data_IF_322826925439
#
_entry.id   IF_322826925439
#
_cell.length_a   1.000
_cell.length_b   1.000
_cell.length_c   1.000
_cell.angle_alpha   90.00
_cell.angle_beta   90.00
_cell.angle_gamma   90.00
#
_symmetry.space_group_name_H-M   'P 1'
#
loop_
_entity.id
_entity.type
_entity.pdbx_description
1 polymer ?
#
# COMPACT_ATOMS: atom_id res chain seq x y z
N UNK A 1 2.21 -11.34 -14.90
CA UNK A 1 2.83 -12.71 -13.17
C UNK A 1 2.66 -11.52 -12.59
N UNK A 2 1.65 -12.72 -11.70
CA UNK A 2 1.07 -12.12 -10.15
C UNK A 2 2.15 -11.51 -9.24
N UNK A 3 1.78 -10.05 -8.06
CA UNK A 3 2.53 -9.45 -7.58
C UNK A 3 2.28 -10.53 -6.22
N UNK A 4 1.16 -11.39 -5.91
CA UNK A 4 0.93 -11.58 -5.06
C UNK A 4 1.69 -12.54 -4.28
N UNK A 5 1.78 -12.56 -2.89
CA UNK A 5 2.69 -13.13 -2.40
C UNK A 5 4.15 -12.53 -1.90
N UNK A 6 4.21 -11.28 -2.66
CA UNK A 6 5.35 -10.64 -2.37
C UNK A 6 5.76 -9.43 -1.59
N UNK A 7 6.80 -9.49 -1.18
CA UNK A 7 7.26 -8.40 -0.03
C UNK A 7 7.27 -6.85 -0.70
N UNK A 8 6.94 -5.95 0.59
CA UNK A 8 7.02 -4.78 -0.45
C UNK A 8 7.09 -3.82 0.88
N UNK A 9 7.79 -2.85 0.57
CA UNK A 9 8.16 -1.72 1.38
C UNK A 9 7.68 -0.69 1.04
N UNK A 10 6.97 0.47 1.75
CA UNK A 10 6.34 1.03 1.53
C UNK A 10 7.32 2.64 1.98
N UNK A 11 7.35 3.56 1.48
CA UNK A 11 7.95 4.64 1.75
C UNK A 11 6.89 5.50 2.22
N UNK A 12 6.33 6.49 3.31
CA UNK A 12 5.62 7.11 3.49
C UNK A 12 6.45 8.61 3.24
N UNK A 13 5.87 9.51 2.15
CA UNK A 13 6.10 10.92 1.93
C UNK A 13 5.33 11.65 2.63
N UNK A 14 3.83 11.23 2.93
CA UNK A 14 2.92 12.01 3.46
C UNK A 14 2.07 11.62 4.61
N UNK A 15 1.90 11.61 6.30
CA UNK A 15 2.13 12.71 6.36
C UNK A 15 3.68 13.50 6.67
N UNK A 16 4.50 14.37 6.79
CA UNK A 16 5.99 14.44 6.65
C UNK A 16 6.42 14.10 7.94
N UNK A 17 5.81 13.60 9.41
CA UNK A 17 5.99 13.51 10.41
C UNK A 17 6.08 12.31 10.40
N UNK A 18 5.79 11.20 9.48
CA UNK A 18 5.56 9.53 9.20
C UNK A 18 7.61 9.72 9.54
N UNK A 19 8.26 8.63 10.85
CA UNK A 19 9.54 8.26 11.09
C UNK A 19 9.67 7.33 9.72
N UNK A 20 9.23 6.33 9.80
CA UNK A 20 9.29 4.34 9.57
C UNK A 20 8.55 4.06 8.46
N UNK A 21 9.34 3.66 7.50
CA UNK A 21 8.73 2.81 6.54
C UNK A 21 8.18 1.80 6.80
N UNK A 22 6.82 1.12 6.05
CA UNK A 22 5.80 0.04 5.92
C UNK A 22 6.53 -0.77 5.80
N UNK A 23 6.32 -1.85 6.07
CA UNK A 23 6.75 -3.22 5.29
C UNK A 23 5.53 -3.89 5.36
N UNK A 24 5.10 -4.92 4.17
CA UNK A 24 4.03 -6.54 4.20
C UNK A 24 4.07 -7.37 2.97
N UNK A 25 2.68 -7.71 2.61
CA UNK A 25 3.03 -8.84 1.96
C UNK A 25 1.55 -8.06 0.71
N UNK A 26 1.84 -8.47 0.04
CA UNK A 26 0.57 -8.44 -1.30
C UNK A 26 -0.40 -9.57 -1.22
N UNK A 27 -1.22 -9.51 -0.85
CA UNK A 27 -2.26 -10.60 -0.27
C UNK A 27 -3.32 -10.16 -1.56
N UNK A 28 -3.58 -9.20 -2.47
CA UNK A 28 -4.18 -9.14 -3.63
C UNK A 28 -3.71 -8.38 -4.56
N UNK A 29 -3.65 -7.92 -5.85
CA UNK A 29 -2.93 -7.39 -7.18
C UNK A 29 -3.95 -6.66 -7.81
N UNK A 30 -5.63 -7.47 -7.91
CA UNK A 30 -6.53 -6.53 -8.33
C UNK A 30 -6.13 -5.91 -9.87
N UNK A 31 -5.22 -6.93 -11.00
CA UNK A 31 -4.96 -6.54 -11.97
C UNK A 31 -4.13 -5.69 -12.41
N UNK A 32 -3.80 -5.00 -11.59
CA UNK A 32 -2.17 -4.22 -11.27
C UNK A 32 -3.13 -2.50 -11.11
N UNK A 33 -4.18 -2.84 -10.66
CA UNK A 33 -4.86 -1.38 -10.50
C UNK A 33 -4.46 -0.85 -9.00
N UNK A 34 -4.51 -1.73 -8.28
CA UNK A 34 -4.91 -1.63 -7.18
C UNK A 34 -3.98 -2.89 -6.17
N UNK A 35 -3.08 -2.33 -5.57
CA UNK A 35 -2.61 -3.60 -4.46
C UNK A 35 -3.28 -3.65 -3.05
N UNK A 36 -3.35 -4.91 -2.73
CA UNK A 36 -4.14 -5.05 -1.10
C UNK A 36 -2.69 -5.91 -0.19
N UNK A 37 -2.63 -4.87 0.16
CA UNK A 37 -1.35 -5.31 1.83
C UNK A 37 -1.28 -5.76 2.97
N UNK A 38 -0.81 -6.65 3.26
CA UNK A 38 -1.26 -6.85 4.51
C UNK A 38 0.40 -6.18 5.49
N UNK A 39 0.26 -5.25 6.43
CA UNK A 39 1.55 -5.16 6.62
C UNK A 39 1.98 -6.00 7.66
N UNK A 40 2.96 -5.71 8.26
CA UNK A 40 3.77 -6.74 9.19
C UNK A 40 3.22 -5.93 10.79
N UNK A 41 2.69 -4.75 10.65
CA UNK A 41 2.37 -4.11 12.13
C UNK A 41 1.03 -3.56 11.93
N UNK A 42 0.10 -3.83 12.58
CA UNK A 42 -1.05 -3.23 12.31
C UNK A 42 -0.75 -1.81 12.62
N UNK A 43 -1.35 -0.27 11.99
CA UNK A 43 -1.80 0.98 11.98
C UNK A 43 -3.03 1.71 12.40
N UNK A 44 -2.60 2.75 13.37
CA UNK A 44 -4.07 3.10 13.71
C UNK A 44 -3.95 4.90 12.82
N UNK A 45 -5.50 4.50 11.95
CA UNK A 45 -5.60 5.63 11.56
C UNK A 45 -7.07 6.62 12.19
N UNK A 46 -7.21 7.31 11.79
CA UNK A 46 -8.08 8.23 12.81
C UNK A 46 -9.72 7.40 12.71
N UNK A 47 -10.18 6.79 11.67
CA UNK A 47 -11.06 5.83 11.89
C UNK A 47 -11.27 4.48 12.41
N UNK A 48 -10.45 3.68 12.18
CA UNK A 48 -9.78 2.50 12.23
C UNK A 48 -8.44 1.71 12.56
N UNK A 49 -8.35 0.98 13.42
CA UNK A 49 -6.65 0.19 13.03
C UNK A 49 -7.09 -0.73 12.33
N UNK A 50 -6.04 -1.15 11.70
CA UNK A 50 -5.43 -2.14 10.39
C UNK A 50 -4.37 -2.57 10.34
N UNK A 51 -4.19 -3.86 10.26
CA UNK A 51 -2.91 -4.30 9.12
C UNK A 51 -2.76 -4.16 7.60
N UNK A 52 -4.36 -4.45 7.44
CA UNK A 52 -4.66 -3.98 5.33
C UNK A 52 -4.62 -2.92 5.08
N UNK A 53 -3.79 -2.23 4.23
CA UNK A 53 -3.74 -1.15 3.55
C UNK A 53 -3.77 -1.51 2.12
N UNK A 54 -5.02 -0.89 1.38
CA UNK A 54 -5.18 -0.35 -0.21
C UNK A 54 -4.28 0.51 -0.82
N UNK A 55 -3.21 0.02 -1.52
CA UNK A 55 -2.66 1.14 -2.67
C UNK A 55 -3.07 1.19 -3.79
N UNK A 56 -3.09 2.61 -3.68
CA UNK A 56 -3.20 2.75 -5.25
C UNK A 56 -2.68 3.88 -6.04
N UNK A 57 -2.25 3.38 -7.33
CA UNK A 57 -1.19 4.59 -8.03
C UNK A 57 -2.07 5.74 -8.40
N UNK A 58 -0.80 7.28 -7.74
CA UNK A 58 -1.71 8.48 -7.42
C UNK A 58 -1.91 8.69 -8.74
N UNK A 59 -1.17 8.54 -9.96
CA UNK A 59 -1.27 9.02 -11.45
C UNK A 59 -1.91 8.02 -11.88
N UNK A 60 -3.29 8.67 -12.74
CA UNK A 60 -3.64 7.83 -13.94
C UNK A 60 -3.21 6.81 -14.64
N UNK A 61 -2.49 7.46 -14.94
CA UNK A 61 -1.10 6.33 -16.41
C UNK A 61 -0.40 5.01 -15.37
N UNK A 62 -0.40 5.18 -14.41
CA UNK A 62 0.55 4.23 -13.42
C UNK A 62 -0.52 2.86 -13.07
N UNK A 63 0.63 2.11 -13.25
CA UNK A 63 -0.11 0.74 -12.52
C UNK A 63 0.95 -0.09 -11.87
N UNK A 64 0.40 -1.32 -10.98
CA UNK A 64 1.94 -1.84 -10.42
C UNK A 64 2.31 -2.91 -11.27
N UNK A 65 2.28 -3.24 -12.51
CA UNK A 65 2.59 -4.39 -13.37
C UNK A 65 4.22 -4.09 -13.38
N UNK A 66 4.65 -3.14 -13.92
CA UNK A 66 6.12 -2.59 -13.69
C UNK A 66 6.93 -2.92 -12.64
N UNK A 67 6.38 -2.99 -11.73
CA UNK A 67 7.10 -3.58 -10.14
C UNK A 67 7.73 -4.82 -10.16
N UNK A 68 8.82 -4.35 -10.69
CA UNK A 68 10.11 -5.67 -10.90
C UNK A 68 10.81 -4.90 -9.75
N UNK A 69 12.02 -5.39 -9.86
CA UNK A 69 13.76 -4.68 -9.12
C UNK A 69 13.82 -3.31 -9.86
N UNK A 70 13.94 -2.47 -9.24
CA UNK A 70 14.65 -1.38 -9.03
C UNK A 70 13.40 -0.25 -9.61
N UNK A 71 12.04 -0.73 -9.43
CA UNK A 71 11.23 0.43 -9.92
C UNK A 71 9.93 0.69 -8.91
N UNK A 72 9.31 1.51 -8.69
CA UNK A 72 8.99 2.62 -7.38
C UNK A 72 7.53 3.08 -8.12
N UNK A 73 6.46 3.30 -7.31
CA UNK A 73 5.35 3.50 -7.82
C UNK A 73 4.74 4.50 -7.18
N UNK A 74 4.07 5.96 -7.26
CA UNK A 74 3.76 6.88 -6.32
C UNK A 74 2.24 6.49 -5.77
N UNK A 75 2.34 5.99 -4.56
CA UNK A 75 0.48 5.64 -4.11
C UNK A 75 0.04 6.52 -3.09
N UNK A 76 -1.13 6.10 -3.06
CA UNK A 76 -2.30 6.57 -1.74
C UNK A 76 -2.21 5.65 -0.78
N UNK A 77 -2.45 5.58 0.22
CA UNK A 77 -2.22 4.59 0.97
C UNK A 77 -3.66 4.79 1.81
N UNK A 78 -4.61 3.96 1.88
CA UNK A 78 -5.92 3.72 2.69
C UNK A 78 -5.96 2.68 3.35
N UNK A 79 -5.94 2.62 4.91
CA UNK A 79 -6.46 1.38 5.92
C UNK A 79 -7.69 1.00 5.70
N UNK A 80 -7.71 -0.48 5.37
CA UNK A 80 -9.37 -1.10 5.31
C UNK A 80 -9.18 -2.16 6.06
N UNK A 81 -10.72 -2.52 6.45
CA UNK A 81 -11.12 -4.11 7.05
C UNK A 81 -11.48 -4.94 6.01
N UNK A 82 -11.62 -6.44 6.36
CA UNK A 82 -12.23 -7.38 5.83
C UNK A 82 -13.61 -7.48 5.81
N UNK A 83 -14.12 -7.18 6.93
CA UNK A 83 -16.06 -6.93 7.14
C UNK A 83 -16.58 -5.78 7.07
N UNK A 84 -16.31 -4.20 6.51
CA UNK A 84 -17.12 -3.49 6.03
C UNK A 84 -16.21 -2.28 5.30
N UNK A 85 -17.05 -1.65 4.65
CA UNK A 85 -16.92 -0.74 3.59
C UNK A 85 -16.07 0.13 4.72
N UNK A 86 -15.88 0.36 5.72
CA UNK A 86 -14.63 1.33 6.15
C UNK A 86 -13.42 1.27 5.81
N UNK A 87 -12.59 2.70 5.39
CA UNK A 87 -11.63 2.78 5.02
C UNK A 87 -10.88 4.50 5.88
N UNK A 88 -9.92 4.43 5.98
CA UNK A 88 -9.28 5.54 6.39
C UNK A 88 -7.89 6.03 5.39
N UNK A 89 -7.71 6.99 4.45
CA UNK A 89 -6.74 7.44 3.73
C UNK A 89 -5.80 8.03 4.88
N UNK A 90 -4.52 7.73 4.70
CA UNK A 90 -3.48 7.61 5.91
C UNK A 90 -1.81 8.25 5.25
N UNK A 91 -1.60 7.60 4.44
CA UNK A 91 -0.13 7.93 3.73
C UNK A 91 -0.63 8.59 2.30
N UNK A 92 0.23 8.90 2.04
CA UNK A 92 1.46 9.16 0.42
C UNK A 92 2.91 9.11 0.30
N UNK A 93 3.32 7.76 -0.49
CA UNK A 93 4.30 7.44 -0.29
C UNK A 93 4.62 7.09 -1.81
N UNK A 94 5.68 6.04 -1.95
CA UNK A 94 6.05 5.41 -2.91
C UNK A 94 5.88 3.86 -2.33
N UNK A 95 5.85 3.00 -3.21
CA UNK A 95 6.13 1.60 -3.12
C UNK A 95 6.33 0.54 -4.29
N UNK A 96 8.12 -0.50 -3.34
CA UNK A 96 8.96 -0.73 -4.43
C UNK A 96 8.50 -2.30 -4.07
N UNK A 97 9.12 -3.22 -4.49
CA UNK A 97 9.14 -4.42 -4.22
C UNK A 97 10.80 -4.80 -3.37
N UNK A 98 10.52 -5.38 -2.35
CA UNK A 98 11.90 -5.87 -1.43
C UNK A 98 12.31 -7.24 -1.37
#
# INVERSE_FOLDING_TARGET
MSLKGQTVRIIVSEPWDWEENLFGTIISDRGGEKLLVKLTKPIKGKKLTSDLIELKPRYEKETFKPLGQHYSVTVGGALVKEENDEFDYIIIGSVTID
#
